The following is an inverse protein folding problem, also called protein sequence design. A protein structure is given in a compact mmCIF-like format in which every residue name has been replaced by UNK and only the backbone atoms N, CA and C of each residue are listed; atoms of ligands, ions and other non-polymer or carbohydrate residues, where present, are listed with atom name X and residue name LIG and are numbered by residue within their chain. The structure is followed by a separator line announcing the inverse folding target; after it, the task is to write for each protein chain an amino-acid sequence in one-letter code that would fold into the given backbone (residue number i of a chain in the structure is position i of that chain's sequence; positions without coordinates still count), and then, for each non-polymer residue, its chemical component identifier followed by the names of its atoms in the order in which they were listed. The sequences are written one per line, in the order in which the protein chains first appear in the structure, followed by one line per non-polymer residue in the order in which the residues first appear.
data_IF_000338353577
#
_entry.id   IF_000338353577
#
_cell.length_a   1.000
_cell.length_b   1.000
_cell.length_c   1.000
_cell.angle_alpha   90.00
_cell.angle_beta   90.00
_cell.angle_gamma   90.00
#
_symmetry.space_group_name_H-M   'P 1'
#
loop_
_entity.id
_entity.type
_entity.pdbx_description
1 polymer ?
#
# COMPACT_ATOMS: atom_id res chain seq x y z
N UNK A 1 -24.80 22.93 -46.69
CA UNK A 1 -23.90 23.00 -45.87
C UNK A 1 -24.46 22.27 -44.49
N UNK A 2 -23.78 21.20 -44.35
CA UNK A 2 -24.29 20.41 -42.58
C UNK A 2 -23.13 20.17 -42.29
N UNK A 3 -23.27 21.00 -40.93
CA UNK A 3 -22.44 20.71 -39.98
C UNK A 3 -22.85 19.63 -39.22
N UNK A 4 -21.10 19.18 -39.20
CA UNK A 4 -21.31 17.66 -38.36
C UNK A 4 -20.88 18.44 -36.88
N UNK A 5 -21.77 18.21 -36.00
CA UNK A 5 -21.26 18.23 -34.69
C UNK A 5 -20.67 16.93 -34.29
N UNK A 6 -19.27 17.10 -33.61
CA UNK A 6 -18.69 16.30 -33.19
C UNK A 6 -19.46 16.51 -31.36
N UNK A 7 -19.62 14.98 -31.26
CA UNK A 7 -20.13 14.94 -30.14
C UNK A 7 -18.57 14.59 -29.25
N UNK A 8 -18.09 15.10 -28.27
CA UNK A 8 -17.18 15.18 -27.04
C UNK A 8 -17.57 13.96 -26.13
N UNK A 9 -17.24 12.93 -26.61
CA UNK A 9 -17.93 11.75 -25.22
C UNK A 9 -16.99 12.18 -23.96
N UNK A 10 -17.18 12.53 -22.84
CA UNK A 10 -16.79 12.73 -21.60
C UNK A 10 -16.36 11.30 -21.31
N UNK A 11 -15.22 10.67 -21.44
CA UNK A 11 -14.91 9.76 -20.52
C UNK A 11 -14.99 9.81 -19.41
N UNK A 12 -15.77 9.35 -18.60
CA UNK A 12 -15.98 8.97 -17.36
C UNK A 12 -14.66 8.18 -17.06
N UNK A 13 -13.74 8.57 -16.32
CA UNK A 13 -12.75 7.40 -15.87
C UNK A 13 -13.20 6.77 -14.98
N UNK A 14 -13.24 5.53 -15.50
CA UNK A 14 -13.90 4.52 -14.46
C UNK A 14 -12.80 4.57 -13.03
N UNK A 15 -13.30 4.54 -12.32
CA UNK A 15 -12.57 4.54 -10.81
C UNK A 15 -11.66 3.14 -10.96
N UNK A 16 -10.18 3.34 -10.88
CA UNK A 16 -9.14 2.37 -10.93
C UNK A 16 -9.54 1.20 -10.09
N UNK A 17 -9.77 0.16 -9.93
CA UNK A 17 -9.73 -0.68 -9.67
C UNK A 17 -8.18 -1.49 -8.74
N UNK A 18 -8.17 -1.82 -8.06
CA UNK A 18 -7.07 -2.87 -7.74
C UNK A 18 -6.44 -3.68 -8.46
N UNK A 19 -4.73 -3.31 -8.49
CA UNK A 19 -3.63 -4.12 -9.95
C UNK A 19 -3.52 -4.88 -9.14
N UNK A 20 -3.32 -5.98 -9.98
CA UNK A 20 -2.10 -7.44 -9.62
C UNK A 20 -1.65 -7.29 -10.38
N UNK A 21 0.21 -7.09 -10.35
CA UNK A 21 1.19 -7.69 -11.69
C UNK A 21 1.81 -8.54 -10.66
N UNK A 22 1.78 -9.51 -11.37
CA UNK A 22 2.61 -11.12 -10.60
C UNK A 22 2.16 -11.07 -9.07
N UNK A 23 3.13 -10.71 -8.35
CA UNK A 23 3.23 -11.14 -6.96
C UNK A 23 3.33 -9.80 -6.28
N UNK A 24 2.88 -7.94 -6.95
CA UNK A 24 2.64 -7.02 -6.58
C UNK A 24 1.30 -6.77 -6.68
N UNK A 25 0.65 -6.15 -5.56
CA UNK A 25 -0.51 -5.97 -5.40
C UNK A 25 -0.85 -4.20 -5.16
N UNK A 26 -1.83 -3.41 -6.11
CA UNK A 26 -1.97 -1.82 -5.62
C UNK A 26 -3.14 -1.58 -5.35
N UNK A 27 -3.28 -1.28 -4.13
CA UNK A 27 -4.52 -0.56 -4.07
C UNK A 27 -5.09 0.40 -4.17
N UNK A 28 -6.39 0.69 -4.57
CA UNK A 28 -6.59 1.98 -5.19
C UNK A 28 -8.25 2.60 -4.56
N UNK A 29 -8.29 3.87 -4.34
CA UNK A 29 -9.59 4.59 -4.57
C UNK A 29 -9.83 5.62 -5.50
N UNK A 30 -10.25 5.56 -6.62
CA UNK A 30 -10.15 6.47 -7.69
C UNK A 30 -8.67 6.29 -8.29
N UNK A 31 -7.98 7.51 -8.33
CA UNK A 31 -6.88 7.51 -8.33
C UNK A 31 -5.56 7.58 -7.57
N UNK A 32 -6.12 7.85 -6.13
CA UNK A 32 -5.65 7.82 -4.87
C UNK A 32 -5.18 6.05 -4.53
N UNK A 33 -3.46 6.03 -4.37
CA UNK A 33 -3.08 4.77 -4.04
C UNK A 33 -3.17 4.72 -2.41
N UNK A 34 -3.71 3.54 -1.78
CA UNK A 34 -3.75 3.43 -0.62
C UNK A 34 -2.80 2.51 -0.38
N UNK A 35 -2.60 1.44 -1.09
CA UNK A 35 -1.83 0.72 0.02
C UNK A 35 -0.80 0.34 -1.82
N UNK A 36 0.44 -0.87 -1.01
CA UNK A 36 0.53 -1.38 -1.97
C UNK A 36 1.15 -2.60 -1.10
N UNK A 37 1.07 -4.48 -2.17
CA UNK A 37 1.35 -5.33 -0.94
C UNK A 37 2.55 -5.83 -2.24
N UNK A 38 3.80 -6.91 -1.39
CA UNK A 38 4.44 -7.25 -2.38
C UNK A 38 4.72 -9.08 -1.03
N UNK A 39 4.29 -9.50 -2.07
CA UNK A 39 4.21 -11.31 -1.84
C UNK A 39 4.76 -11.90 -1.32
N UNK A 40 5.65 -12.85 -0.70
CA UNK A 40 6.51 -13.75 -0.30
C UNK A 40 6.82 -14.02 -1.50
N UNK A 41 6.50 -14.42 -2.33
CA UNK A 41 6.91 -15.17 -3.71
C UNK A 41 7.93 -14.05 -4.72
N UNK A 42 8.06 -13.10 -4.22
CA UNK A 42 8.76 -11.91 -5.09
C UNK A 42 9.69 -11.97 -4.75
N UNK A 43 10.19 -12.52 -5.71
CA UNK A 43 11.69 -12.90 -5.75
C UNK A 43 12.85 -12.84 -7.23
N UNK A 44 12.40 -11.26 -8.04
CA UNK A 44 13.31 -11.07 -9.03
C UNK A 44 14.32 -10.49 -8.97
N UNK A 45 15.64 -10.95 -9.50
CA UNK A 45 16.91 -10.31 -9.28
C UNK A 45 16.94 -8.66 -9.65
N UNK A 46 18.01 -7.96 -8.49
CA UNK A 46 18.24 -7.10 -9.03
C UNK A 46 17.44 -5.76 -7.56
N UNK A 47 17.70 -4.80 -8.54
CA UNK A 47 16.74 -3.83 -7.22
C UNK A 47 15.51 -3.11 -8.10
N UNK A 48 14.45 -3.05 -7.43
CA UNK A 48 12.82 -3.26 -8.15
C UNK A 48 12.20 -2.11 -6.89
N UNK A 49 12.34 -0.66 -7.07
CA UNK A 49 11.30 0.25 -6.12
C UNK A 49 9.95 -0.15 -6.69
N UNK A 50 9.00 -0.03 -5.90
CA UNK A 50 7.65 -0.39 -6.34
C UNK A 50 7.03 1.17 -5.77
N UNK A 51 7.49 1.84 -5.18
CA UNK A 51 6.60 3.65 -4.95
C UNK A 51 7.32 5.09 -5.95
N UNK A 52 6.19 5.12 -6.18
CA UNK A 52 6.62 6.50 -7.12
C UNK A 52 7.96 7.49 -6.29
N UNK A 53 8.79 8.32 -6.97
CA UNK A 53 9.85 8.71 -6.26
C UNK A 53 9.52 10.53 -5.40
N UNK A 54 8.17 10.62 -5.86
CA UNK A 54 7.21 11.67 -4.91
C UNK A 54 6.96 11.42 -3.41
N UNK A 55 6.64 9.80 -3.13
CA UNK A 55 5.96 9.71 -1.68
C UNK A 55 7.30 9.46 -1.10
N UNK A 56 6.81 10.17 -0.05
CA UNK A 56 8.04 10.42 1.66
C UNK A 56 8.62 8.98 1.72
N UNK A 57 8.04 7.85 2.01
CA UNK A 57 8.17 6.62 2.16
C UNK A 57 8.65 5.99 0.69
N UNK A 58 9.76 5.08 0.62
CA UNK A 58 10.46 4.49 -0.68
C UNK A 58 10.35 2.99 -0.09
N UNK A 59 9.64 2.33 -0.74
CA UNK A 59 9.75 0.77 -0.90
C UNK A 59 10.30 -0.36 -1.99
N UNK A 60 11.55 -0.83 -1.57
CA UNK A 60 12.02 -1.81 -2.59
C UNK A 60 12.26 -2.90 -1.99
N UNK A 61 12.13 -3.95 -3.21
CA UNK A 61 13.09 -5.41 -3.13
C UNK A 61 14.65 -5.52 -3.46
N UNK A 62 15.38 -6.08 -2.81
CA UNK A 62 16.52 -6.35 -3.27
C UNK A 62 16.98 -7.63 -3.20
N UNK A 63 17.13 -8.25 -4.59
CA UNK A 63 17.83 -9.52 -4.12
C UNK A 63 19.48 -9.21 -5.02
N UNK A 64 20.43 -9.53 -4.70
CA UNK A 64 22.13 -9.95 -5.13
C UNK A 64 22.53 -11.26 -5.09
N UNK A 65 23.35 -11.70 -6.20
CA UNK A 65 23.93 -12.63 -5.97
C UNK A 65 25.17 -12.53 -4.48
N UNK A 66 25.73 -13.65 -4.47
CA UNK A 66 26.59 -14.20 -3.71
C UNK A 66 28.11 -13.14 -3.92
N UNK A 67 28.62 -12.65 -3.07
CA UNK A 67 29.69 -12.07 -3.34
C UNK A 67 29.76 -10.40 -4.37
N UNK A 68 28.67 -9.76 -4.07
CA UNK A 68 28.09 -8.29 -4.63
C UNK A 68 28.51 -7.68 -3.32
N UNK A 69 29.23 -6.68 -3.71
CA UNK A 69 29.90 -5.74 -3.05
C UNK A 69 28.78 -4.03 -3.23
N UNK A 70 28.21 -3.72 -2.28
CA UNK A 70 27.41 -2.83 -1.83
C UNK A 70 28.15 -1.88 -1.45
N UNK A 71 28.72 -0.64 -2.30
CA UNK A 71 29.88 0.42 -1.88
C UNK A 71 29.76 0.77 -0.83
N UNK A 72 30.55 1.04 0.40
CA UNK A 72 29.74 2.07 1.66
C UNK A 72 29.38 3.76 0.94
N UNK A 73 28.45 4.11 1.85
CA UNK A 73 27.61 5.38 1.51
C UNK A 73 26.90 6.17 2.59
N UNK A 74 26.79 6.98 2.51
CA UNK A 74 26.38 8.01 3.57
C UNK A 74 25.03 8.78 3.06
N UNK A 75 23.79 8.77 2.96
CA UNK A 75 22.98 9.94 2.94
C UNK A 75 23.22 10.90 3.26
N UNK A 76 22.65 12.06 1.93
CA UNK A 76 22.88 13.96 1.94
C UNK A 76 21.35 13.97 3.22
N UNK A 77 21.70 14.74 4.13
CA UNK A 77 20.37 15.39 4.40
C UNK A 77 20.00 16.37 3.60
N UNK A 78 18.81 16.01 3.53
CA UNK A 78 17.57 16.71 2.53
C UNK A 78 16.30 16.77 3.23
N UNK A 79 15.95 18.17 3.13
CA UNK A 79 14.27 18.53 3.77
C UNK A 79 13.00 17.43 2.81
N UNK A 80 12.73 16.70 3.92
CA UNK A 80 11.48 16.04 3.51
C UNK A 80 10.07 16.21 4.25
N UNK A 81 8.84 16.65 3.51
CA UNK A 81 7.46 16.90 3.86
C UNK A 81 6.93 15.72 3.73
N UNK A 82 6.17 15.45 4.80
CA UNK A 82 5.26 14.35 5.19
C UNK A 82 4.01 14.41 5.64
N UNK A 83 3.35 14.09 4.94
CA UNK A 83 1.53 14.70 5.36
C UNK A 83 0.98 13.75 5.14
N UNK A 84 1.48 12.01 5.45
CA UNK A 84 0.52 11.12 6.10
C UNK A 84 1.66 10.60 6.58
N UNK A 85 0.65 9.84 7.71
CA UNK A 85 1.34 8.56 8.62
C UNK A 85 1.94 7.21 7.54
N UNK A 86 2.70 7.10 6.73
CA UNK A 86 2.75 5.66 6.38
C UNK A 86 3.37 4.89 6.75
N UNK A 87 3.07 3.17 7.07
CA UNK A 87 3.17 2.27 7.79
C UNK A 87 3.54 0.88 6.84
N UNK A 88 4.98 0.70 6.65
CA UNK A 88 5.21 -0.64 6.36
C UNK A 88 4.78 -1.87 7.65
N UNK A 89 4.20 -2.48 6.74
CA UNK A 89 4.36 -4.25 8.39
C UNK A 89 5.17 -5.04 7.28
N UNK A 90 5.69 -6.04 7.99
CA UNK A 90 6.26 -7.10 7.43
C UNK A 90 5.90 -8.30 8.53
N UNK A 91 5.21 -8.94 7.76
CA UNK A 91 4.39 -10.52 8.31
C UNK A 91 5.41 -11.59 8.80
N UNK A 92 6.05 -11.85 9.77
CA UNK A 92 7.00 -12.75 10.20
C UNK A 92 6.10 -13.92 10.57
N UNK A 93 4.86 -14.28 11.01
CA UNK A 93 4.17 -15.33 11.50
C UNK A 93 2.38 -15.57 10.76
N UNK A 94 1.84 -16.07 10.59
CA UNK A 94 0.64 -16.34 11.14
C UNK A 94 -0.35 -15.14 9.53
N UNK A 95 -1.38 -14.76 9.83
CA UNK A 95 -2.57 -14.69 8.92
C UNK A 95 -2.98 -13.15 9.48
N UNK A 96 -3.03 -12.23 8.81
CA UNK A 96 -3.90 -10.82 8.86
C UNK A 96 -4.49 -10.68 7.81
N UNK A 97 -5.95 -10.20 7.94
CA UNK A 97 -6.47 -9.70 7.12
C UNK A 97 -6.30 -7.72 7.42
N UNK A 98 -6.23 -7.27 6.14
CA UNK A 98 -6.56 -5.93 5.85
C UNK A 98 -7.71 -5.22 5.57
N UNK A 99 -8.43 -4.31 6.13
CA UNK A 99 -9.60 -3.60 5.31
C UNK A 99 -8.96 -2.11 4.75
N UNK A 100 -9.68 -2.02 3.60
CA UNK A 100 -9.01 -0.80 3.22
C UNK A 100 -10.56 -0.05 3.08
N UNK A 101 -10.55 1.54 3.40
CA UNK A 101 -11.23 2.79 2.96
C UNK A 101 -10.72 3.43 2.39
N UNK A 102 -11.68 4.21 2.23
CA UNK A 102 -10.90 5.96 1.20
C UNK A 102 -11.33 6.85 2.63
N UNK A 103 -10.77 8.05 2.21
CA UNK A 103 -10.65 9.02 2.83
C UNK A 103 -11.93 9.50 3.76
N UNK A 104 -13.02 8.82 3.33
CA UNK A 104 -14.39 9.43 3.66
C UNK A 104 -14.51 8.22 4.57
N UNK A 105 -14.13 7.40 5.02
CA UNK A 105 -13.76 6.02 5.92
C UNK A 105 -15.41 5.13 5.05
N UNK A 106 -15.42 5.33 3.75
CA UNK A 106 -16.24 3.78 3.33
C UNK A 106 -15.26 3.08 3.04
N UNK A 107 -16.04 1.53 3.50
CA UNK A 107 -15.04 0.64 3.11
C UNK A 107 -15.00 -0.25 1.89
N UNK A 108 -13.61 -0.58 0.91
CA UNK A 108 -13.44 -0.64 -0.20
C UNK A 108 -13.42 -2.42 -0.25
N UNK A 109 -12.01 -2.86 0.52
CA UNK A 109 -11.87 -4.12 0.10
C UNK A 109 -10.83 -4.69 1.19
N UNK A 110 -11.08 -6.06 1.04
CA UNK A 110 -10.01 -6.66 2.41
C UNK A 110 -8.67 -7.48 1.28
N UNK A 111 -7.92 -7.61 1.99
CA UNK A 111 -7.09 -8.42 1.81
C UNK A 111 -6.02 -9.18 2.74
N UNK A 112 -5.60 -10.57 2.69
CA UNK A 112 -4.98 -11.65 3.54
C UNK A 112 -3.63 -11.80 3.19
N UNK A 113 -2.94 -11.11 4.51
CA UNK A 113 -1.51 -11.22 4.17
C UNK A 113 -0.67 -12.72 5.35
N UNK A 114 0.06 -12.88 4.53
CA UNK A 114 0.72 -14.36 5.04
C UNK A 114 1.89 -13.96 5.34
N UNK A 115 2.88 -14.80 6.07
CA UNK A 115 4.11 -14.79 6.53
C UNK A 115 5.33 -14.49 5.11
N UNK A 116 6.10 -13.62 4.86
CA UNK A 116 6.72 -12.90 4.50
C UNK A 116 5.77 -12.19 3.17
N UNK A 117 4.71 -11.60 3.37
CA UNK A 117 4.64 -10.16 2.80
C UNK A 117 4.53 -9.25 3.16
N UNK A 118 4.86 -7.74 2.79
CA UNK A 118 5.20 -7.06 2.97
C UNK A 118 4.39 -6.02 2.67
N UNK A 119 3.52 -4.77 3.46
CA UNK A 119 2.78 -4.42 2.82
C UNK A 119 3.03 -2.27 3.43
N UNK A 120 3.02 -1.59 2.55
CA UNK A 120 2.87 -0.54 2.52
C UNK A 120 1.61 0.35 2.52
N UNK A 121 1.39 0.83 3.54
CA UNK A 121 0.14 1.91 4.06
C UNK A 121 0.43 3.06 3.58
N UNK A 122 -0.35 3.70 2.84
CA UNK A 122 0.14 5.26 1.82
C UNK A 122 -0.87 6.50 2.82
N UNK A 123 -1.97 6.17 2.56
CA UNK A 123 -2.91 6.94 2.82
C UNK A 123 -4.48 5.75 3.04
N UNK A 124 -5.34 6.69 2.97
CA UNK A 124 -6.47 6.66 3.48
C UNK A 124 -6.75 5.75 4.81
N UNK A 125 -8.13 5.13 4.71
CA UNK A 125 -8.24 4.32 6.25
C UNK A 125 -7.68 2.77 6.47
N UNK A 126 -7.41 2.44 7.00
CA UNK A 126 -7.37 0.73 7.48
C UNK A 126 -7.45 0.59 8.72
N UNK A 127 -7.93 -1.08 8.93
CA UNK A 127 -8.30 -1.98 9.95
C UNK A 127 -7.60 -3.54 9.50
N UNK A 128 -7.43 -4.06 10.56
CA UNK A 128 -6.62 -5.41 10.91
C UNK A 128 -7.61 -6.15 11.46
N UNK A 129 -7.75 -7.57 10.84
CA UNK A 129 -8.14 -8.84 11.65
C UNK A 129 -7.13 -9.35 12.01
N UNK A 130 -6.61 -9.79 12.87
CA UNK A 130 -5.88 -11.17 13.37
C UNK A 130 -6.90 -12.49 12.67
N UNK A 131 -6.25 -13.34 11.65
CA UNK A 131 -6.92 -14.59 11.40
C UNK A 131 -6.45 -15.93 12.07
N UNK A 132 -5.38 -15.84 12.12
CA UNK A 132 -3.96 -16.58 13.00
C UNK A 132 -2.69 -15.94 13.79
N UNK A 133 -2.52 -16.66 14.92
CA UNK A 133 -1.44 -15.67 15.83
C UNK A 133 -0.29 -15.03 14.86
N UNK A 134 -0.65 -13.74 15.21
CA UNK A 134 0.43 -12.77 14.28
C UNK A 134 1.75 -12.63 15.30
N UNK A 135 3.07 -12.61 14.28
CA UNK A 135 3.88 -11.60 14.34
C UNK A 135 4.59 -10.78 13.01
N UNK A 136 4.30 -9.44 13.97
CA UNK A 136 4.71 -8.09 12.40
C UNK A 136 5.69 -7.50 13.06
N UNK A 137 6.52 -6.79 12.41
CA UNK A 137 7.26 -5.55 12.32
C UNK A 137 6.70 -4.22 11.62
N UNK A 138 6.15 -3.19 12.53
CA UNK A 138 5.58 -2.27 11.61
C UNK A 138 6.84 -1.46 11.59
N UNK A 139 6.73 -0.56 10.39
CA UNK A 139 8.18 0.65 10.43
C UNK A 139 6.79 2.00 10.02
N UNK A 140 6.78 3.35 10.67
CA UNK A 140 6.57 4.30 9.87
C UNK A 140 7.12 5.83 10.69
N UNK A 141 6.33 7.00 10.14
CA UNK A 141 7.11 7.79 10.39
C UNK A 141 6.91 8.15 11.78
N UNK A 142 7.72 8.96 12.70
CA UNK A 142 7.48 9.72 14.22
C UNK A 142 7.79 11.06 13.58
N UNK A 143 7.65 11.73 14.59
CA UNK A 143 7.40 11.54 15.99
C UNK A 143 6.00 11.28 16.23
N UNK A 144 5.73 10.19 17.11
CA UNK A 144 4.36 9.72 17.76
C UNK A 144 3.95 10.92 18.39
N UNK A 145 2.95 11.17 18.19
CA UNK A 145 1.83 12.74 18.77
C UNK A 145 0.65 12.07 19.54
N UNK A 146 0.37 10.35 20.00
CA UNK A 146 -0.38 10.27 20.80
C UNK A 146 -1.81 9.72 19.81
N UNK A 147 -2.82 10.14 21.02
CA UNK A 147 -4.12 10.14 20.05
C UNK A 147 -4.77 11.01 18.67
N UNK A 148 -3.53 12.21 18.57
CA UNK A 148 -3.81 13.14 17.28
C UNK A 148 -3.38 12.59 16.15
N UNK A 149 -2.62 11.55 16.04
CA UNK A 149 -2.23 10.80 14.88
C UNK A 149 -3.07 9.55 13.94
N UNK A 150 -4.42 9.55 15.19
CA UNK A 150 -5.55 8.75 14.04
C UNK A 150 -6.74 9.31 14.78
N UNK A 151 -7.78 9.04 13.61
CA UNK A 151 -9.23 8.98 14.19
C UNK A 151 -10.00 7.75 13.84
N UNK A 152 -10.39 7.14 14.77
CA UNK A 152 -10.89 5.28 14.91
C UNK A 152 -12.23 6.14 14.43
N UNK A 153 -12.93 4.79 14.12
CA UNK A 153 -14.12 4.59 13.33
C UNK A 153 -14.63 3.25 13.21
N UNK A 154 -16.01 2.98 12.93
CA UNK A 154 -16.48 1.91 13.07
C UNK A 154 -16.14 0.89 11.83
N UNK A 155 -15.56 -0.20 11.72
CA UNK A 155 -14.91 -0.68 10.63
C UNK A 155 -15.57 -1.62 9.85
N UNK A 156 -15.98 -2.50 8.80
CA UNK A 156 -16.83 -3.20 8.03
C UNK A 156 -17.19 -4.76 9.21
N UNK A 157 -18.30 -4.85 9.14
CA UNK A 157 -19.00 -6.44 9.79
C UNK A 157 -18.30 -7.32 8.91
N UNK A 158 -18.15 -8.43 9.68
CA UNK A 158 -17.09 -9.61 9.35
C UNK A 158 -17.82 -10.41 7.91
N UNK A 159 -19.45 -10.67 8.29
CA UNK A 159 -20.03 -10.92 6.91
C UNK A 159 -20.14 -9.93 5.56
N UNK A 160 -19.94 -8.69 5.60
CA UNK A 160 -19.65 -7.70 4.63
C UNK A 160 -18.24 -7.92 4.23
N UNK A 161 -17.39 -8.42 4.60
CA UNK A 161 -15.76 -8.07 3.93
C UNK A 161 -16.43 -8.79 2.59
N UNK A 162 -14.91 -7.94 1.49
CA UNK A 162 -14.75 -8.26 0.73
C UNK A 162 -14.06 -8.78 -0.05
N UNK A 163 -13.33 -9.65 -0.43
CA UNK A 163 -11.94 -10.22 -0.44
C UNK A 163 -11.45 -10.09 -1.86
N UNK A 164 -10.31 -8.96 -2.09
CA UNK A 164 -10.28 -8.82 -3.24
C UNK A 164 -9.25 -9.70 -3.98
N UNK A 165 -8.98 -9.80 -5.28
CA UNK A 165 -8.76 -11.18 -5.97
C UNK A 165 -7.08 -10.68 -6.41
#
# INVERSE_FOLDING_TARGET
MAGTSLRVTSGIDEPRRSETIGSVERIFSGTDLLALIIRAEFCEPGIHFFTDNALSQQLAFMRHPEGKLIEPHVHNPVPREVQFTQEVLLIRKGRLRVDFYDAGQRYLESRILHAGDVILLIQGGHGFEVLEEVEMIEVKQGPYVGERDKTRFLGIARHQVRLGK
#
